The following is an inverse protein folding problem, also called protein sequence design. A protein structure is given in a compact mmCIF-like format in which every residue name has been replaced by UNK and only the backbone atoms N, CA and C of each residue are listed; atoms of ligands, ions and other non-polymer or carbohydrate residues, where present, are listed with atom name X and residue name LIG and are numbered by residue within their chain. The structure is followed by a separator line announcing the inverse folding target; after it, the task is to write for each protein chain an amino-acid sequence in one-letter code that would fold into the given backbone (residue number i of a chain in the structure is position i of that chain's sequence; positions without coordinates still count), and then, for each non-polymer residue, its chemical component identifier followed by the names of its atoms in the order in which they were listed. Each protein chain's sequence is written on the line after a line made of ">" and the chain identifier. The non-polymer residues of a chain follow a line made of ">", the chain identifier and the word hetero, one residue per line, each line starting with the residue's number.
data_IF_642913611615
#
_entry.id   IF_642913611615
#
_cell.length_a   1.000
_cell.length_b   1.000
_cell.length_c   1.000
_cell.angle_alpha   90.00
_cell.angle_beta   90.00
_cell.angle_gamma   90.00
#
_symmetry.space_group_name_H-M   'P 1'
#
loop_
_entity.id
_entity.type
_entity.pdbx_description
1 polymer ?
#
# COMPACT_ATOMS: atom_id res chain seq x y z
N UNK A 1 -38.82 1.52 -14.95
CA UNK A 1 -38.11 0.88 -14.22
C UNK A 1 -37.97 -0.30 -15.40
N UNK A 2 -37.18 -0.48 -16.21
CA UNK A 2 -37.25 -2.19 -16.87
C UNK A 2 -36.40 -2.84 -16.01
N UNK A 3 -36.95 -4.11 -15.29
CA UNK A 3 -36.39 -5.39 -14.87
C UNK A 3 -35.39 -5.64 -16.24
N UNK A 4 -33.87 -5.35 -16.15
CA UNK A 4 -33.04 -6.58 -16.86
C UNK A 4 -32.95 -8.19 -16.35
N UNK A 5 -34.16 -9.06 -16.68
CA UNK A 5 -33.22 -10.61 -16.05
C UNK A 5 -32.21 -10.73 -17.05
N UNK A 6 -31.18 -10.36 -16.43
CA UNK A 6 -29.93 -11.11 -16.91
C UNK A 6 -28.93 -11.59 -15.55
N UNK A 7 -28.30 -12.56 -15.75
CA UNK A 7 -27.59 -12.70 -14.45
C UNK A 7 -26.34 -11.75 -13.76
N UNK A 8 -26.76 -10.97 -13.99
CA UNK A 8 -25.90 -10.10 -13.37
C UNK A 8 -26.05 -9.53 -12.52
N UNK A 9 -25.51 -10.65 -11.01
CA UNK A 9 -25.44 -10.08 -9.15
C UNK A 9 -24.91 -8.42 -9.39
N UNK A 10 -26.19 -7.75 -9.36
CA UNK A 10 -25.52 -6.27 -9.24
C UNK A 10 -24.83 -6.20 -8.31
N UNK A 11 -23.22 -6.17 -8.09
CA UNK A 11 -22.01 -5.93 -6.79
C UNK A 11 -22.35 -4.85 -6.04
N UNK A 12 -23.11 -5.18 -4.94
CA UNK A 12 -23.17 -3.66 -3.81
C UNK A 12 -21.89 -3.53 -3.14
N UNK A 13 -21.21 -2.45 -3.55
CA UNK A 13 -20.36 -1.56 -3.40
C UNK A 13 -20.79 -0.69 -2.10
N UNK A 14 -20.35 0.08 -1.36
CA UNK A 14 -19.91 0.85 -0.31
C UNK A 14 -18.47 2.19 -1.08
N UNK A 15 -18.47 3.15 -1.00
CA UNK A 15 -17.79 3.90 -1.74
C UNK A 15 -17.87 5.34 -0.42
N UNK A 16 -16.64 5.49 -0.38
CA UNK A 16 -16.30 6.62 0.44
C UNK A 16 -15.07 7.69 -0.53
N UNK A 17 -15.72 8.96 -0.87
CA UNK A 17 -15.09 10.09 -0.89
C UNK A 17 -14.60 11.26 -0.63
N UNK A 18 -13.45 11.94 -0.19
CA UNK A 18 -13.17 13.25 0.70
C UNK A 18 -12.03 13.65 0.00
N UNK A 19 -11.96 15.30 0.10
CA UNK A 19 -10.84 15.88 -0.43
C UNK A 19 -10.18 15.73 0.59
N UNK A 20 -10.48 15.65 2.31
CA UNK A 20 -9.68 15.62 3.57
C UNK A 20 -9.02 16.90 3.96
N UNK A 21 -10.29 18.01 2.98
CA UNK A 21 -9.75 19.66 3.37
C UNK A 21 -10.18 19.48 5.19
N UNK A 22 -9.50 20.11 5.72
CA UNK A 22 -9.80 20.51 7.22
C UNK A 22 -9.11 19.34 8.19
N UNK A 23 -8.61 18.23 7.57
CA UNK A 23 -8.00 16.80 7.82
C UNK A 23 -6.70 16.96 8.34
N UNK A 24 -6.03 16.82 9.15
CA UNK A 24 -4.72 16.95 9.40
C UNK A 24 -4.56 14.93 9.21
N UNK A 25 -3.55 14.93 9.08
CA UNK A 25 -3.01 13.22 9.08
C UNK A 25 -1.51 13.76 9.90
N UNK A 26 -1.41 13.43 10.88
CA UNK A 26 0.24 13.35 11.53
C UNK A 26 1.22 12.08 11.48
N UNK A 27 1.34 11.49 10.28
CA UNK A 27 1.72 10.51 10.54
C UNK A 27 3.44 10.96 9.18
N UNK A 28 4.45 10.28 9.82
CA UNK A 28 5.53 10.57 8.93
C UNK A 28 5.47 10.48 7.53
N UNK A 29 6.60 11.41 6.99
CA UNK A 29 6.63 11.40 5.60
C UNK A 29 6.72 10.02 4.99
N UNK A 30 5.91 9.42 3.40
CA UNK A 30 4.95 10.60 3.08
C UNK A 30 3.73 10.85 3.01
N UNK A 31 3.08 10.41 4.28
CA UNK A 31 1.82 10.22 4.04
C UNK A 31 1.53 11.89 5.33
N UNK A 32 2.35 11.90 5.98
CA UNK A 32 1.99 13.56 6.07
C UNK A 32 0.97 14.64 5.60
N UNK A 33 0.38 15.51 6.16
CA UNK A 33 -1.04 15.99 5.35
C UNK A 33 -1.08 17.11 6.24
N UNK A 34 -0.56 18.36 5.51
CA UNK A 34 -1.31 19.56 6.92
C UNK A 34 -3.15 19.50 6.68
N UNK A 35 -3.44 20.37 7.64
CA UNK A 35 -4.69 20.54 7.75
C UNK A 35 -5.44 21.46 6.21
N UNK A 36 -4.94 22.46 5.74
CA UNK A 36 -4.51 23.33 4.60
C UNK A 36 -4.82 22.37 3.49
N UNK A 37 -4.00 21.79 3.38
CA UNK A 37 -4.11 20.69 1.59
C UNK A 37 -5.28 20.02 1.73
N UNK A 38 -5.17 20.00 0.52
CA UNK A 38 -6.32 18.75 0.37
C UNK A 38 -5.59 17.19 -0.34
N UNK A 39 -6.25 16.60 -0.23
CA UNK A 39 -6.05 15.26 -0.87
C UNK A 39 -7.07 14.81 -1.28
N UNK A 40 -7.53 14.25 -2.17
CA UNK A 40 -8.24 12.95 -2.75
C UNK A 40 -8.34 11.64 -2.11
N UNK A 41 -9.06 11.30 -1.14
CA UNK A 41 -9.27 10.06 -0.79
C UNK A 41 -10.76 9.43 -1.43
N UNK A 42 -10.03 8.51 -2.27
CA UNK A 42 -11.58 7.45 -2.88
C UNK A 42 -11.18 6.03 -2.35
N UNK A 43 -12.26 5.52 -1.54
CA UNK A 43 -12.24 4.24 -1.24
C UNK A 43 -13.42 3.34 -1.70
N UNK A 44 -13.34 2.23 -2.11
CA UNK A 44 -14.25 1.13 -2.76
C UNK A 44 -14.04 0.13 -2.19
N UNK A 45 -15.19 -0.22 -1.37
CA UNK A 45 -15.66 -1.35 -0.45
C UNK A 45 -16.56 -2.74 -1.31
N UNK A 46 -16.29 -3.65 -1.73
CA UNK A 46 -17.45 -4.74 -2.34
C UNK A 46 -17.46 -6.05 -1.55
N UNK A 47 -18.12 -5.41 -0.97
CA UNK A 47 -18.70 -7.32 0.35
C UNK A 47 -19.01 -8.59 -0.70
N UNK A 48 -18.52 -9.61 0.28
CA UNK A 48 -18.33 -10.58 -0.47
C UNK A 48 -19.86 -11.12 0.17
N UNK A 49 -20.83 -11.22 -0.97
CA UNK A 49 -21.74 -11.91 -0.87
C UNK A 49 -21.76 -13.07 -1.48
N UNK A 50 -21.45 -13.56 -2.90
CA UNK A 50 -21.29 -14.70 -3.71
C UNK A 50 -19.80 -14.73 -3.49
N UNK A 51 -18.56 -14.18 -3.53
CA UNK A 51 -17.53 -14.29 -3.82
C UNK A 51 -16.71 -15.02 -2.60
N UNK A 52 -15.15 -15.71 -2.88
CA UNK A 52 -15.42 -16.26 -1.67
C UNK A 52 -13.92 -14.72 -0.83
N UNK A 53 -14.24 -14.26 -1.65
CA UNK A 53 -13.44 -12.66 -0.72
C UNK A 53 -14.07 -10.99 -0.94
N UNK A 54 -13.88 -10.25 0.04
CA UNK A 54 -14.32 -9.59 0.11
C UNK A 54 -13.53 -8.64 -1.15
N UNK A 55 -13.41 -6.99 -1.52
CA UNK A 55 -12.49 -6.64 -2.20
C UNK A 55 -12.23 -4.66 -1.60
N UNK A 56 -11.35 -4.79 -1.49
CA UNK A 56 -10.99 -3.30 -1.14
C UNK A 56 -9.81 -2.31 -2.10
N UNK A 57 -10.49 -1.63 -2.96
CA UNK A 57 -9.40 -0.02 -3.08
C UNK A 57 -9.80 0.71 -3.04
N UNK A 58 -8.12 1.21 -3.00
CA UNK A 58 -8.37 2.75 -2.26
C UNK A 58 -7.24 3.57 -3.00
N UNK A 59 -7.25 4.92 -2.70
CA UNK A 59 -6.36 5.98 -3.79
C UNK A 59 -6.31 7.08 -2.69
N UNK A 60 -5.26 7.81 -2.75
CA UNK A 60 -4.86 8.55 -0.98
C UNK A 60 -3.85 9.67 -2.47
N UNK A 61 -4.78 10.94 -3.49
CA UNK A 61 -4.24 11.76 -3.99
C UNK A 61 -3.25 11.11 -5.42
N UNK A 62 -1.99 11.59 -5.27
CA UNK A 62 -1.09 10.58 -5.99
C UNK A 62 0.06 9.85 -4.86
N UNK A 63 -0.22 9.93 -3.67
CA UNK A 63 0.98 9.31 -2.53
C UNK A 63 0.24 7.99 -2.77
N UNK A 64 -0.46 7.07 -2.64
CA UNK A 64 -0.39 5.43 -2.51
C UNK A 64 -1.84 5.36 -3.47
N UNK A 65 -1.93 4.08 -3.68
CA UNK A 65 -3.38 3.49 -4.15
C UNK A 65 -3.05 2.00 -4.21
N UNK A 66 -4.07 1.36 -3.67
CA UNK A 66 -4.01 -0.22 -3.72
C UNK A 66 -5.10 -0.88 -3.84
N UNK A 67 -5.33 -2.59 -4.39
CA UNK A 67 -6.31 -3.24 -3.86
C UNK A 67 -6.10 -4.61 -3.54
N UNK A 68 -6.99 -5.10 -2.85
CA UNK A 68 -6.87 -5.89 -2.02
C UNK A 68 -8.30 -6.44 -2.22
N UNK A 69 -8.05 -8.33 -2.10
CA UNK A 69 -8.85 -9.25 -2.00
C UNK A 69 -8.55 -9.77 -0.46
N UNK A 70 -10.06 -9.19 0.34
CA UNK A 70 -10.13 -9.83 2.15
C UNK A 70 -10.60 -10.99 1.58
N UNK A 71 -9.77 -12.16 2.27
CA UNK A 71 -10.46 -13.96 2.77
C UNK A 71 -10.62 -14.00 4.10
N UNK A 72 -11.25 -14.82 4.61
CA UNK A 72 -11.46 -15.41 6.03
C UNK A 72 -10.24 -15.14 6.61
N UNK A 73 -9.08 -15.92 6.01
CA UNK A 73 -7.55 -16.15 6.71
C UNK A 73 -6.47 -15.23 6.28
N UNK A 74 -6.47 -14.50 5.10
CA UNK A 74 -5.65 -13.82 4.18
C UNK A 74 -6.06 -12.94 3.76
N UNK A 75 -4.74 -11.94 3.44
CA UNK A 75 -5.35 -10.88 2.44
C UNK A 75 -4.01 -10.58 1.47
N UNK A 76 -4.49 -10.71 -0.14
CA UNK A 76 -4.02 -10.47 -1.03
C UNK A 76 -4.11 -9.79 -2.10
N UNK A 77 -3.19 -8.44 -2.44
CA UNK A 77 -3.08 -7.52 -3.17
C UNK A 77 -1.66 -7.20 -3.70
N UNK A 78 -2.00 -5.33 -4.20
CA UNK A 78 -0.86 -4.43 -3.62
C UNK A 78 -1.06 -3.26 -3.61
N UNK A 79 -0.03 -2.62 -3.43
CA UNK A 79 -0.08 -1.44 -2.94
C UNK A 79 0.59 -0.51 -3.84
N UNK A 80 0.69 0.38 -4.92
CA UNK A 80 1.12 1.52 -5.78
C UNK A 80 1.58 2.38 -4.88
N UNK A 81 3.05 2.67 -4.18
CA UNK A 81 3.30 4.41 -3.92
C UNK A 81 3.60 5.33 -4.98
N UNK A 82 3.52 6.29 -4.95
CA UNK A 82 3.09 7.48 -6.11
C UNK A 82 2.01 7.83 -7.30
N UNK A 83 2.79 8.41 -8.49
CA UNK A 83 1.66 8.48 -9.81
C UNK A 83 1.85 7.93 -10.62
N UNK A 84 2.80 6.88 -10.62
CA UNK A 84 3.75 5.50 -11.46
C UNK A 84 2.16 5.06 -12.01
N UNK A 85 1.79 5.00 -13.36
CA UNK A 85 1.06 4.30 -13.49
C UNK A 85 1.76 2.39 -14.00
N UNK A 86 1.23 1.95 -13.04
CA UNK A 86 1.66 0.23 -13.13
C UNK A 86 0.43 -0.73 -13.74
N UNK A 87 0.48 -1.69 -14.54
CA UNK A 87 -0.15 -2.59 -14.01
C UNK A 87 0.45 -3.86 -13.09
N UNK A 88 -0.28 -4.08 -12.06
CA UNK A 88 0.45 -5.53 -11.20
C UNK A 88 -0.93 -6.40 -11.28
N UNK A 89 -0.48 -7.67 -11.53
CA UNK A 89 -0.98 -8.64 -10.89
C UNK A 89 -1.49 -9.13 -9.79
N UNK A 90 -2.45 -9.42 -8.78
CA UNK A 90 -2.52 -10.12 -7.79
C UNK A 90 -2.19 -11.41 -7.63
N UNK A 91 -0.96 -11.65 -6.62
CA UNK A 91 -0.77 -13.35 -6.52
C UNK A 91 -1.20 -13.26 -5.32
N UNK A 92 -1.45 -14.89 -4.74
CA UNK A 92 -1.91 -15.60 -3.95
C UNK A 92 -1.16 -15.55 -2.75
N UNK A 93 -2.25 -14.92 -1.61
CA UNK A 93 -1.49 -14.81 -0.37
C UNK A 93 0.23 -13.86 -0.02
N UNK A 94 -0.06 -12.84 -0.67
CA UNK A 94 0.64 -12.21 -1.06
C UNK A 94 0.08 -10.82 -1.16
N UNK A 95 0.85 -9.69 -0.54
CA UNK A 95 0.41 -7.76 -0.89
C UNK A 95 2.01 -7.28 -1.10
N UNK A 96 1.57 -7.23 -2.63
CA UNK A 96 2.96 -6.75 -3.52
C UNK A 96 3.10 -4.85 -2.98
N UNK A 97 4.10 -4.25 -2.35
CA UNK A 97 4.70 -3.03 -2.71
C UNK A 97 5.48 -2.68 -3.71
N UNK A 98 5.04 -1.50 -4.79
CA UNK A 98 6.01 -1.00 -6.04
C UNK A 98 6.00 0.29 -5.79
N UNK A 99 6.62 0.92 -6.36
CA UNK A 99 6.24 2.27 -6.98
C UNK A 99 7.67 2.99 -6.59
N UNK A 100 7.28 4.62 -6.88
CA UNK A 100 8.55 5.81 -6.26
C UNK A 100 7.91 6.42 -5.25
N UNK A 101 8.66 6.42 -4.55
CA UNK A 101 7.86 7.80 -3.45
C UNK A 101 9.29 9.45 -3.28
N UNK A 102 9.21 10.31 -3.36
CA UNK A 102 10.02 11.23 -2.91
C UNK A 102 10.75 11.53 -1.59
N UNK A 103 10.18 11.29 -0.32
CA UNK A 103 10.66 10.88 0.88
C UNK A 103 10.30 9.92 1.76
N UNK A 104 10.79 8.86 2.30
CA UNK A 104 10.26 8.23 3.44
C UNK A 104 10.75 8.21 5.01
N UNK A 105 10.51 8.74 5.29
CA UNK A 105 10.78 8.60 6.63
C UNK A 105 10.73 7.09 8.12
N UNK A 106 11.69 6.50 7.94
CA UNK A 106 11.60 5.52 8.52
C UNK A 106 10.85 5.28 9.72
N UNK A 107 10.87 6.11 10.42
CA UNK A 107 10.15 6.16 11.96
C UNK A 107 8.54 5.52 11.70
N UNK A 108 8.35 5.63 10.82
CA UNK A 108 6.55 5.41 9.93
C UNK A 108 7.19 3.56 10.54
N UNK A 109 8.20 2.78 10.21
CA UNK A 109 8.20 1.43 10.74
C UNK A 109 7.63 1.29 12.12
N UNK A 110 7.83 2.17 13.49
CA UNK A 110 7.72 1.49 14.24
C UNK A 110 6.24 1.61 14.59
N UNK A 111 5.31 2.07 14.13
CA UNK A 111 3.49 2.25 13.95
C UNK A 111 3.34 0.70 13.46
N UNK A 112 3.98 -0.13 12.89
CA UNK A 112 3.55 -1.23 11.95
C UNK A 112 4.10 -2.50 13.39
N UNK A 113 4.91 -2.17 13.92
CA UNK A 113 5.89 -3.71 14.43
C UNK A 113 4.60 -4.34 15.70
N UNK A 114 3.28 -4.00 15.87
CA UNK A 114 2.39 -4.34 16.82
C UNK A 114 1.22 -4.99 16.10
N UNK A 115 1.14 -5.41 14.69
CA UNK A 115 0.23 -5.75 13.87
C UNK A 115 0.46 -6.86 12.72
N UNK A 116 1.62 -7.49 12.90
CA UNK A 116 2.03 -8.01 11.45
C UNK A 116 1.82 -10.00 12.30
N UNK A 117 1.52 -9.98 13.81
CA UNK A 117 2.22 -11.44 14.39
C UNK A 117 1.44 -12.32 13.84
N UNK A 118 0.01 -12.48 12.94
CA UNK A 118 -0.97 -13.69 13.01
C UNK A 118 -1.67 -13.55 11.81
N UNK A 119 -1.19 -13.61 10.83
CA UNK A 119 -1.41 -13.26 9.48
C UNK A 119 -0.56 -14.21 8.62
N UNK A 120 -0.77 -15.45 7.58
CA UNK A 120 -0.27 -16.14 6.59
C UNK A 120 0.02 -15.54 5.43
N UNK A 121 0.02 -13.73 5.02
CA UNK A 121 0.16 -13.41 4.38
C UNK A 121 1.67 -13.12 4.09
N UNK A 122 2.60 -12.82 3.08
CA UNK A 122 3.87 -12.32 3.20
C UNK A 122 3.47 -10.85 2.38
N UNK A 123 4.57 -10.12 2.98
CA UNK A 123 4.70 -8.71 2.46
C UNK A 123 6.04 -9.16 1.79
N UNK A 124 5.46 -8.52 0.23
CA UNK A 124 6.65 -8.58 -0.77
C UNK A 124 7.09 -6.71 -1.17
N UNK A 125 8.56 -6.32 -1.47
CA UNK A 125 8.65 -5.13 -1.80
C UNK A 125 9.06 -5.82 -3.31
N UNK A 126 8.49 -5.35 -4.13
CA UNK A 126 9.44 -6.01 -5.48
C UNK A 126 10.16 -4.57 -5.79
N UNK A 127 9.48 -3.50 -5.69
CA UNK A 127 10.98 -2.43 -6.22
C UNK A 127 10.09 -0.99 -5.76
N UNK A 128 10.78 -0.55 -4.59
CA UNK A 128 10.37 1.02 -3.87
C UNK A 128 11.55 2.02 -4.22
N UNK A 129 11.08 2.64 -5.16
CA UNK A 129 12.35 3.59 -5.41
C UNK A 129 12.11 4.93 -4.57
N UNK A 130 12.88 5.71 -3.82
CA UNK A 130 12.89 6.65 -2.58
C UNK A 130 14.10 7.43 -2.79
N UNK A 131 13.18 8.21 -3.18
CA UNK A 131 14.49 9.74 -3.25
C UNK A 131 15.13 10.19 -2.42
N UNK A 132 14.69 10.06 -1.23
CA UNK A 132 15.23 10.50 0.44
C UNK A 132 15.15 9.68 1.48
N UNK A 133 15.52 8.78 1.88
CA UNK A 133 15.04 7.85 3.11
C UNK A 133 15.84 8.46 4.35
N UNK A 134 15.10 8.70 5.16
CA UNK A 134 15.21 10.14 6.47
C UNK A 134 15.80 8.76 7.51
N UNK A 135 16.74 8.60 8.06
CA UNK A 135 16.79 7.84 9.62
C UNK A 135 17.28 8.58 10.76
N UNK A 136 16.13 9.10 11.72
CA UNK A 136 16.29 9.87 12.51
C UNK A 136 17.24 11.05 12.41
N UNK A 137 18.91 11.29 12.09
CA UNK A 137 19.56 12.50 12.11
C UNK A 137 20.25 12.38 10.74
N UNK A 138 20.25 11.62 9.93
CA UNK A 138 20.72 11.82 8.66
C UNK A 138 19.43 10.95 7.34
N UNK A 139 20.29 11.51 6.44
CA UNK A 139 19.30 11.00 4.89
C UNK A 139 19.94 10.19 3.72
N UNK A 140 19.57 9.52 3.36
CA UNK A 140 20.24 8.66 2.28
C UNK A 140 19.53 9.00 1.14
N UNK A 141 20.15 9.23 -0.08
CA UNK A 141 20.09 9.75 -1.43
C UNK A 141 19.42 8.33 -1.96
N UNK A 142 18.61 8.96 -3.28
CA UNK A 142 18.32 7.71 -4.11
C UNK A 142 18.46 6.42 -3.51
N UNK A 143 17.42 5.61 -3.35
CA UNK A 143 17.54 4.10 -2.30
C UNK A 143 16.22 3.44 -2.96
N UNK A 144 16.97 2.12 -3.50
CA UNK A 144 15.82 1.06 -3.97
C UNK A 144 15.90 0.40 -2.81
N UNK A 145 14.75 -0.17 -2.68
CA UNK A 145 14.24 -1.03 -1.37
C UNK A 145 13.64 -2.15 -2.44
N UNK A 146 14.54 -3.45 -1.78
CA UNK A 146 13.25 -4.76 -2.49
C UNK A 146 13.52 -6.31 -1.55
N UNK A 147 12.06 -6.66 -1.52
CA UNK A 147 12.55 -7.77 -0.51
C UNK A 147 13.22 -9.30 -1.59
N UNK A 148 14.03 -9.98 -0.89
CA UNK A 148 14.73 -10.94 -1.30
C UNK A 148 14.33 -12.06 -0.77
N UNK A 149 14.10 -13.11 -1.24
CA UNK A 149 12.88 -14.03 -1.45
C UNK A 149 13.16 -15.07 -0.35
N UNK A 150 12.64 -15.07 0.90
CA UNK A 150 13.19 -15.92 1.95
C UNK A 150 12.01 -16.45 3.10
N UNK A 151 11.62 -17.46 2.83
CA UNK A 151 10.26 -18.19 4.00
C UNK A 151 10.13 -17.81 5.16
N UNK A 152 10.84 -16.92 5.72
CA UNK A 152 10.48 -17.03 7.46
C UNK A 152 11.49 -15.74 7.54
N UNK A 153 11.94 -14.84 6.69
CA UNK A 153 12.82 -13.70 7.25
C UNK A 153 12.42 -12.77 6.04
N UNK A 154 12.11 -11.65 6.19
CA UNK A 154 11.87 -10.40 5.88
C UNK A 154 13.44 -9.88 5.12
N UNK A 155 13.82 -10.30 3.84
CA UNK A 155 15.38 -10.24 3.63
C UNK A 155 14.97 -8.13 2.80
N UNK A 156 15.58 -7.55 3.27
CA UNK A 156 15.73 -6.34 2.77
C UNK A 156 17.18 -5.63 1.78
N UNK A 157 16.93 -5.76 0.86
CA UNK A 157 18.39 -5.36 -0.20
C UNK A 157 17.78 -3.84 0.07
N UNK A 158 18.52 -2.84 -0.09
CA UNK A 158 18.91 -1.48 -0.45
C UNK A 158 20.15 -1.24 -1.05
N UNK A 159 19.73 -0.48 -2.42
CA UNK A 159 21.30 0.12 -2.97
C UNK A 159 21.08 1.27 -3.53
N UNK A 160 22.05 2.29 -2.95
CA UNK A 160 22.44 3.42 -3.74
C UNK A 160 23.36 3.99 -4.46
N UNK A 161 23.85 5.12 -4.69
CA UNK A 161 25.23 5.14 -4.97
C UNK A 161 26.29 5.61 -3.89
N UNK A 162 26.07 5.10 -2.34
CA UNK A 162 27.01 5.22 -1.47
C UNK A 162 27.01 3.89 -1.02
N UNK A 163 26.19 3.50 -0.76
CA UNK A 163 25.72 2.13 0.27
C UNK A 163 25.28 1.68 -0.49
N UNK A 164 25.12 -0.13 -0.18
CA UNK A 164 24.82 -1.29 0.06
C UNK A 164 25.00 -2.43 0.10
N UNK A 165 23.72 -3.07 0.78
CA UNK A 165 23.45 -4.07 2.09
C UNK A 165 21.98 -4.81 1.71
N UNK A 166 21.71 -5.68 2.94
CA UNK A 166 21.15 -6.48 3.17
C UNK A 166 20.84 -6.35 4.91
N UNK A 167 19.68 -6.65 5.22
CA UNK A 167 18.71 -6.54 6.72
C UNK A 167 18.04 -7.98 6.57
N UNK A 168 18.94 -8.74 7.54
CA UNK A 168 17.62 -9.87 7.82
C UNK A 168 17.03 -9.39 9.19
#
# INVERSE_FOLDING_TARGET
>A
PSMIRGKDIKRSYLRLTSNLLGTMINLPDPFFKAKEDAADLNLVFYPSFADQYSRLEFRLGEIIRGKFNIYSQAVEGFVIAGSKKQSITIERDKISLIGSIEKLDLSILSLFDQSISNKTTDLEIRQLEINEVVLSTFSLPRTIIETVNSKQLIDFSFSNKILSGHFY
#
